data_IF_406783776287
#
_entry.id   IF_406783776287
#
_cell.length_a   1.000
_cell.length_b   1.000
_cell.length_c   1.000
_cell.angle_alpha   90.00
_cell.angle_beta   90.00
_cell.angle_gamma   90.00
#
_symmetry.space_group_name_H-M   'P 1'
#
loop_
_entity.id
_entity.type
_entity.pdbx_description
1 polymer ?
#
# COMPACT_ATOMS: atom_id res chain seq x y z
N UNK A 1 -2.88 -24.57 78.87
CA UNK A 1 -0.81 -25.49 79.01
C UNK A 1 -1.22 -26.37 77.61
N UNK A 2 -0.50 -25.69 76.58
CA UNK A 2 0.20 -24.09 75.84
C UNK A 2 -0.14 -24.21 74.66
N UNK A 3 0.04 -23.00 74.26
CA UNK A 3 0.34 -22.32 73.38
C UNK A 3 1.21 -22.39 72.31
N UNK A 4 1.03 -23.23 70.96
CA UNK A 4 2.21 -23.41 70.76
C UNK A 4 1.85 -22.11 69.30
N UNK A 5 2.84 -21.33 68.95
CA UNK A 5 2.46 -19.89 68.40
C UNK A 5 2.74 -20.37 66.70
N UNK A 6 2.29 -18.98 66.44
CA UNK A 6 1.71 -18.67 64.86
C UNK A 6 3.81 -18.10 64.66
N UNK A 7 4.24 -18.65 63.61
CA UNK A 7 4.86 -18.20 62.91
C UNK A 7 5.36 -18.95 61.23
N UNK A 8 4.72 -18.14 60.14
CA UNK A 8 5.98 -18.05 58.79
C UNK A 8 6.50 -16.93 59.22
N UNK A 9 8.00 -16.93 58.46
CA UNK A 9 8.30 -16.80 56.52
C UNK A 9 9.13 -17.66 55.92
N UNK A 10 9.68 -17.91 54.93
CA UNK A 10 9.78 -17.16 53.91
C UNK A 10 9.73 -17.96 52.98
N UNK A 11 8.97 -17.47 51.43
CA UNK A 11 9.04 -17.61 50.16
C UNK A 11 10.67 -17.71 49.82
N UNK A 12 11.00 -18.44 49.51
CA UNK A 12 12.14 -18.67 48.48
C UNK A 12 12.38 -18.77 46.99
N UNK A 13 11.77 -17.44 46.47
CA UNK A 13 12.08 -17.67 44.98
C UNK A 13 13.74 -18.20 44.61
N UNK A 14 13.10 -19.23 43.99
CA UNK A 14 14.25 -19.78 42.80
C UNK A 14 14.51 -18.45 41.66
N UNK A 15 15.29 -17.73 41.29
CA UNK A 15 15.52 -16.75 40.21
C UNK A 15 15.12 -17.24 38.97
N UNK A 16 14.27 -17.28 38.73
CA UNK A 16 13.43 -16.60 37.85
C UNK A 16 14.10 -15.93 36.51
N UNK A 17 14.84 -17.04 35.64
CA UNK A 17 15.62 -16.58 34.70
C UNK A 17 15.13 -15.52 34.03
N UNK A 18 15.92 -14.53 33.80
CA UNK A 18 15.06 -13.49 33.34
C UNK A 18 15.51 -13.30 31.83
N UNK A 19 14.51 -14.09 31.29
CA UNK A 19 13.66 -13.77 29.90
C UNK A 19 14.16 -12.58 29.47
N UNK A 20 14.78 -11.76 28.60
CA UNK A 20 14.92 -10.79 28.62
C UNK A 20 13.31 -10.28 28.03
N UNK A 21 12.65 -8.95 28.36
CA UNK A 21 11.98 -8.18 27.15
C UNK A 21 12.62 -8.35 25.95
N UNK A 22 11.66 -8.87 25.02
CA UNK A 22 11.71 -9.47 23.91
C UNK A 22 11.49 -7.98 23.16
N UNK A 23 12.66 -7.22 22.92
CA UNK A 23 13.02 -5.51 22.26
C UNK A 23 11.90 -5.67 21.56
N UNK A 24 10.51 -5.68 21.42
CA UNK A 24 10.07 -5.13 19.73
C UNK A 24 10.96 -4.40 19.20
N UNK A 25 11.15 -4.93 18.31
CA UNK A 25 12.05 -4.22 17.10
C UNK A 25 10.63 -3.77 16.44
N UNK A 26 10.04 -2.82 16.43
CA UNK A 26 9.23 -1.69 15.58
C UNK A 26 9.91 -1.49 14.79
N UNK A 27 9.43 -2.31 13.26
CA UNK A 27 9.43 -1.86 12.21
C UNK A 27 9.81 -0.72 12.23
N UNK A 28 10.68 0.08 11.08
CA UNK A 28 10.48 1.43 10.90
C UNK A 28 9.28 1.55 10.34
N UNK A 29 8.31 2.36 10.58
CA UNK A 29 7.28 2.52 10.05
C UNK A 29 7.23 3.43 8.74
N UNK A 30 7.58 2.80 7.76
CA UNK A 30 7.90 3.73 6.23
C UNK A 30 6.51 4.23 5.67
N UNK A 31 7.29 6.19 6.21
CA UNK A 31 6.31 7.04 5.91
C UNK A 31 5.41 6.41 4.51
N UNK A 32 4.71 6.79 4.30
CA UNK A 32 3.61 6.42 2.70
C UNK A 32 4.21 7.52 2.11
N UNK A 33 5.24 6.69 1.54
CA UNK A 33 5.81 7.37 0.05
C UNK A 33 4.77 7.74 -0.61
N UNK A 34 4.30 9.15 -0.99
CA UNK A 34 4.08 9.33 -2.20
C UNK A 34 4.04 8.91 -3.62
N UNK A 35 3.60 7.83 -3.89
CA UNK A 35 3.15 6.77 -4.69
C UNK A 35 2.79 7.44 -5.83
N UNK A 36 3.46 8.39 -6.18
CA UNK A 36 2.97 9.43 -7.72
C UNK A 36 2.75 8.15 -8.54
N UNK A 37 1.70 7.82 -9.36
CA UNK A 37 1.26 6.84 -10.45
C UNK A 37 2.52 7.23 -11.55
N UNK A 38 3.26 6.27 -10.92
CA UNK A 38 4.70 6.22 -12.05
C UNK A 38 4.24 5.50 -13.11
N UNK A 39 3.23 4.56 -13.02
CA UNK A 39 2.47 4.12 -14.41
C UNK A 39 2.37 4.84 -16.10
N UNK A 40 1.53 6.44 -15.05
CA UNK A 40 1.18 7.18 -16.24
C UNK A 40 2.18 7.84 -16.84
N UNK A 41 3.36 8.83 -15.76
CA UNK A 41 4.87 9.14 -15.97
C UNK A 41 5.49 8.08 -17.20
N UNK A 42 6.13 6.61 -16.92
CA UNK A 42 6.82 5.83 -17.43
C UNK A 42 6.07 5.95 -18.82
N UNK A 43 4.36 5.73 -19.01
CA UNK A 43 3.57 5.56 -19.97
C UNK A 43 3.92 6.53 -21.37
N UNK A 44 4.27 7.49 -20.72
CA UNK A 44 3.86 8.91 -21.39
C UNK A 44 5.26 9.61 -22.09
N UNK A 45 6.64 9.00 -21.30
CA UNK A 45 8.24 8.62 -21.53
C UNK A 45 8.33 8.07 -22.47
N UNK A 46 7.68 6.46 -22.28
CA UNK A 46 7.78 5.29 -23.66
C UNK A 46 7.08 5.80 -24.46
N UNK A 47 5.81 6.65 -24.73
CA UNK A 47 5.22 6.71 -25.98
C UNK A 47 6.13 7.75 -26.56
N UNK A 48 6.88 8.81 -25.79
CA UNK A 48 7.64 10.17 -26.74
C UNK A 48 8.91 9.48 -27.27
N UNK A 49 9.48 8.61 -26.02
CA UNK A 49 10.85 7.96 -26.87
C UNK A 49 11.00 7.14 -28.01
N UNK A 50 9.12 5.98 -28.13
CA UNK A 50 9.57 5.09 -28.86
C UNK A 50 8.28 5.03 -29.89
N UNK A 51 7.21 6.31 -29.70
CA UNK A 51 6.10 6.22 -30.06
C UNK A 51 5.93 7.40 -30.92
N UNK A 52 6.94 8.53 -31.00
CA UNK A 52 6.19 9.98 -31.61
C UNK A 52 6.14 9.51 -33.33
N UNK A 53 6.88 8.49 -33.94
CA UNK A 53 6.67 8.69 -34.99
C UNK A 53 4.91 8.28 -35.35
N UNK A 54 4.18 7.97 -34.90
CA UNK A 54 2.82 7.36 -34.85
C UNK A 54 1.71 9.07 -34.30
N UNK A 55 2.81 10.32 -34.02
CA UNK A 55 1.97 11.95 -33.79
C UNK A 55 1.91 12.47 -35.09
N UNK A 56 2.70 12.06 -36.24
CA UNK A 56 2.69 12.38 -37.48
C UNK A 56 1.40 12.43 -38.46
N UNK A 57 0.06 12.25 -37.27
CA UNK A 57 -1.00 12.48 -37.77
C UNK A 57 -1.52 13.70 -37.77
N UNK A 58 -1.86 14.64 -38.99
CA UNK A 58 -2.07 15.92 -39.07
C UNK A 58 -3.48 16.01 -39.27
N UNK A 59 -4.14 16.58 -37.60
CA UNK A 59 -5.72 17.17 -37.85
C UNK A 59 -5.47 18.41 -38.30
N UNK A 60 -6.09 18.37 -39.44
CA UNK A 60 -6.34 20.04 -40.32
C UNK A 60 -4.74 20.08 -41.09
N UNK A 61 -4.40 21.25 -40.57
CA UNK A 61 -2.87 21.61 -41.36
C UNK A 61 -1.79 21.29 -40.21
N UNK A 62 -2.03 21.26 -39.09
CA UNK A 62 -1.39 21.03 -37.73
C UNK A 62 -0.67 19.30 -37.93
N UNK A 63 0.55 19.40 -37.45
CA UNK A 63 1.06 17.94 -37.37
C UNK A 63 0.87 17.76 -35.52
N UNK A 64 0.75 16.73 -35.09
CA UNK A 64 0.39 16.85 -33.36
C UNK A 64 1.99 16.36 -32.99
N UNK A 65 1.84 16.94 -31.53
CA UNK A 65 3.43 17.09 -30.86
C UNK A 65 3.41 15.71 -30.32
N UNK A 66 4.58 15.02 -30.30
CA UNK A 66 4.91 13.43 -29.82
C UNK A 66 4.27 13.77 -28.42
N UNK A 67 4.33 14.79 -27.58
CA UNK A 67 4.36 14.84 -26.29
C UNK A 67 2.59 15.06 -25.91
N UNK A 68 1.62 15.41 -27.01
CA UNK A 68 0.29 15.64 -26.88
C UNK A 68 -0.11 14.18 -27.60
N UNK A 69 0.43 13.69 -28.11
CA UNK A 69 -0.01 12.37 -28.81
C UNK A 69 0.00 11.45 -27.55
N UNK A 70 1.37 11.42 -27.22
CA UNK A 70 1.58 10.59 -26.27
C UNK A 70 1.01 10.41 -24.59
N UNK A 71 0.58 11.69 -24.19
CA UNK A 71 -0.05 12.34 -23.13
C UNK A 71 -1.89 12.01 -23.58
N UNK A 72 -2.38 12.24 -24.50
CA UNK A 72 -3.72 11.78 -24.85
C UNK A 72 -3.67 10.29 -25.07
N UNK A 73 -3.08 9.75 -25.68
CA UNK A 73 -3.49 8.58 -26.03
C UNK A 73 -3.01 7.34 -24.51
N UNK A 74 -2.01 7.48 -23.61
CA UNK A 74 -1.83 7.18 -22.32
C UNK A 74 -2.67 7.63 -21.68
N UNK A 75 -3.00 8.48 -21.60
CA UNK A 75 -4.13 9.20 -20.61
C UNK A 75 -5.67 8.81 -20.59
N UNK A 76 -5.56 8.81 -21.89
CA UNK A 76 -7.25 8.29 -22.65
C UNK A 76 -7.64 6.64 -21.88
N UNK A 77 -6.69 5.46 -21.93
CA UNK A 77 -6.48 4.67 -21.48
C UNK A 77 -6.48 4.56 -20.40
N UNK A 78 -5.45 5.27 -19.45
CA UNK A 78 -5.27 5.27 -17.80
C UNK A 78 -6.77 5.61 -17.53
N UNK A 79 -7.37 6.89 -18.13
CA UNK A 79 -8.60 7.32 -17.01
C UNK A 79 -9.48 6.34 -17.24
N UNK A 80 -9.99 5.69 -18.59
CA UNK A 80 -10.72 4.81 -18.59
C UNK A 80 -10.34 3.84 -17.67
N UNK A 81 -9.38 3.05 -17.97
CA UNK A 81 -9.16 2.07 -16.64
C UNK A 81 -9.46 2.41 -14.92
N UNK A 82 -9.13 3.58 -14.96
CA UNK A 82 -9.17 3.90 -13.95
C UNK A 82 -10.29 3.97 -13.38
N UNK A 83 -11.51 4.89 -14.17
CA UNK A 83 -12.71 4.87 -13.49
C UNK A 83 -13.50 3.80 -13.55
N UNK A 84 -13.02 2.54 -14.51
CA UNK A 84 -13.70 0.98 -14.49
C UNK A 84 -13.03 0.77 -12.86
N UNK A 85 -12.36 0.74 -12.94
CA UNK A 85 -11.70 -0.21 -11.33
C UNK A 85 -12.21 0.87 -10.31
N UNK A 86 -12.19 1.83 -10.21
CA UNK A 86 -13.28 2.90 -9.51
C UNK A 86 -14.55 2.12 -8.97
N UNK A 87 -14.99 2.12 -9.99
CA UNK A 87 -16.77 0.87 -10.49
C UNK A 87 -16.48 -0.43 -9.70
N UNK A 88 -15.79 -0.62 -10.02
CA UNK A 88 -15.72 -2.12 -9.69
C UNK A 88 -15.33 -2.28 -8.48
N UNK A 89 -14.64 -1.53 -7.69
CA UNK A 89 -14.38 -1.75 -6.09
C UNK A 89 -15.26 -0.90 -5.12
N UNK A 90 -15.91 0.00 -5.98
CA UNK A 90 -17.58 0.23 -5.46
C UNK A 90 -18.38 -0.32 -5.49
N UNK A 91 -18.63 -1.40 -6.09
CA UNK A 91 -19.97 -2.34 -5.68
C UNK A 91 -19.94 -3.39 -4.32
N UNK A 92 -21.09 -3.04 -3.85
CA UNK A 92 -21.09 -3.95 -2.57
C UNK A 92 -20.55 -5.18 -2.61
N UNK A 93 -20.49 -5.95 -2.70
CA UNK A 93 -20.14 -7.21 -2.93
C UNK A 93 -18.32 -7.20 -3.16
N UNK A 94 -17.49 -6.14 -3.92
CA UNK A 94 -16.26 -5.97 -4.09
C UNK A 94 -16.00 -5.23 -2.63
N UNK A 95 -16.58 -4.41 -2.22
CA UNK A 95 -16.68 -3.39 -0.81
C UNK A 95 -15.69 -4.38 0.45
N UNK A 96 -17.60 -5.17 0.08
CA UNK A 96 -17.39 -5.76 1.37
C UNK A 96 -16.06 -7.25 1.75
N UNK A 97 -15.83 -7.54 0.33
CA UNK A 97 -14.87 -8.69 0.41
C UNK A 97 -13.59 -8.37 0.64
N UNK A 98 -13.01 -6.44 -0.10
CA UNK A 98 -12.11 -6.14 0.62
C UNK A 98 -12.02 -5.64 1.93
N UNK A 99 -12.76 -5.57 2.41
CA UNK A 99 -12.93 -4.99 3.59
C UNK A 99 -12.79 -5.95 4.48
N UNK A 100 -13.42 -7.24 4.18
CA UNK A 100 -12.99 -8.77 5.25
C UNK A 100 -11.44 -9.08 5.04
N UNK A 101 -11.13 -8.86 4.05
CA UNK A 101 -9.69 -9.41 3.90
C UNK A 101 -8.90 -8.16 4.29
N UNK A 102 -8.68 -6.55 5.31
CA UNK A 102 -8.37 -6.00 5.41
C UNK A 102 -8.60 -6.33 7.43
N UNK A 103 -9.93 -6.82 7.61
CA UNK A 103 -10.02 -7.11 8.68
C UNK A 103 -9.16 -8.17 9.34
N UNK A 104 -8.94 -9.29 8.21
CA UNK A 104 -7.66 -10.34 8.48
C UNK A 104 -6.57 -10.05 8.74
N UNK A 105 -6.11 -9.18 7.81
CA UNK A 105 -4.80 -8.82 8.23
C UNK A 105 -4.36 -7.63 9.22
N UNK A 106 -5.63 -7.26 10.11
CA UNK A 106 -5.06 -6.68 11.27
C UNK A 106 -5.63 -6.90 12.59
N UNK A 107 -6.17 -8.58 12.38
CA UNK A 107 -6.47 -9.45 13.59
C UNK A 107 -5.51 -10.22 14.55
N UNK A 108 -4.22 -9.44 14.08
CA UNK A 108 -2.74 -10.17 14.67
C UNK A 108 -2.51 -9.50 15.93
#
# INVERSE_FOLDING_TARGET
MELEAVVQPEVQVEPEAAVQPEAQVELPVVPPEAKQPSRFFFAVLSGVVFFAAYASVTIGNKTIDALIYSVTYNGSYLAVEEIITIIVISIPPVKKALDYVKQMANSR
#
